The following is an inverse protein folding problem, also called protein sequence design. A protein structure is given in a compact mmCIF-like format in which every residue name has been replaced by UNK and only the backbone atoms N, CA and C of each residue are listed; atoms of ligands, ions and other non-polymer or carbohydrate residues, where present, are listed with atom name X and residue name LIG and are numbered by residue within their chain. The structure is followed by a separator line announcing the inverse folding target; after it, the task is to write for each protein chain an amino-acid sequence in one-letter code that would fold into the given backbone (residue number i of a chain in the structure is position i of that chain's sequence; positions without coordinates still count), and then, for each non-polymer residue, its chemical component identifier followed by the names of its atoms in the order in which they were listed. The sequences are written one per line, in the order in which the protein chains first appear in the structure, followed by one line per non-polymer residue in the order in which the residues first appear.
data_IF_832247567286
#
_entry.id   IF_832247567286
#
_cell.length_a   1.000
_cell.length_b   1.000
_cell.length_c   1.000
_cell.angle_alpha   90.00
_cell.angle_beta   90.00
_cell.angle_gamma   90.00
#
_symmetry.space_group_name_H-M   'P 1'
#
loop_
_entity.id
_entity.type
_entity.pdbx_description
1 polymer ?
#
# COMPACT_ATOMS: atom_id res chain seq x y z
N UNK A 1 -37.48 3.98 0.44
CA UNK A 1 -36.12 4.00 0.40
C UNK A 1 -35.46 4.95 -0.28
N UNK A 2 -34.41 5.80 0.09
CA UNK A 2 -33.66 6.05 -0.69
C UNK A 2 -32.54 5.85 -0.95
N UNK A 3 -31.95 5.47 -2.40
CA UNK A 3 -30.57 4.49 -2.57
C UNK A 3 -29.67 5.18 -1.53
N UNK A 4 -28.19 4.33 -0.96
CA UNK A 4 -27.70 4.74 -0.33
C UNK A 4 -26.55 5.57 -0.90
N UNK A 5 -26.36 6.92 -0.06
CA UNK A 5 -25.50 7.93 -0.93
C UNK A 5 -24.14 7.27 -1.03
N UNK A 6 -23.47 7.47 -2.28
CA UNK A 6 -22.15 7.51 -2.80
C UNK A 6 -21.09 7.17 -1.93
N UNK A 7 -20.31 5.90 -1.47
CA UNK A 7 -19.72 6.00 -0.56
C UNK A 7 -18.41 5.70 -1.19
N UNK A 8 -17.18 6.49 -1.12
CA UNK A 8 -15.75 6.04 -1.62
C UNK A 8 -15.27 4.39 -1.81
N UNK A 9 -14.60 3.94 -2.43
CA UNK A 9 -14.11 2.64 -2.30
C UNK A 9 -12.82 2.63 -1.20
N UNK A 10 -12.90 1.87 -0.54
CA UNK A 10 -11.61 1.97 1.02
C UNK A 10 -10.62 0.89 0.35
N UNK A 11 -9.30 0.99 0.68
CA UNK A 11 -7.99 0.90 -0.12
C UNK A 11 -6.99 1.01 1.01
N UNK A 12 -6.76 -0.09 1.66
CA UNK A 12 -5.45 -0.50 2.65
C UNK A 12 -4.37 -0.21 1.76
N UNK A 13 -3.06 0.45 2.00
CA UNK A 13 -1.67 0.30 1.12
C UNK A 13 -0.64 -0.40 2.28
N UNK A 14 -0.15 -1.26 1.84
CA UNK A 14 0.83 -2.05 2.77
C UNK A 14 2.48 -1.38 3.13
N UNK A 15 3.38 -0.18 3.81
CA UNK A 15 4.07 -0.09 3.43
C UNK A 15 5.46 -0.66 4.66
N UNK A 16 5.42 -1.76 3.80
CA UNK A 16 6.78 -2.90 4.29
C UNK A 16 7.95 -2.11 4.53
N UNK A 17 8.99 -1.89 5.71
CA UNK A 17 10.52 -1.77 5.99
C UNK A 17 10.97 -2.85 6.45
N UNK A 18 12.58 -3.26 6.05
CA UNK A 18 12.98 -3.81 6.97
C UNK A 18 13.90 -3.37 8.16
N UNK A 19 13.21 -3.92 9.25
CA UNK A 19 13.62 -3.10 10.81
C UNK A 19 15.38 -3.49 10.64
N UNK A 20 16.46 -2.77 10.29
CA UNK A 20 17.15 -2.38 10.32
C UNK A 20 18.17 -1.41 11.44
N UNK A 21 19.21 -1.65 11.71
CA UNK A 21 19.73 -0.94 12.88
C UNK A 21 19.68 0.92 12.91
N UNK A 22 19.89 1.47 13.89
CA UNK A 22 19.44 2.95 13.70
C UNK A 22 20.34 4.22 12.94
N UNK A 23 20.81 3.45 11.86
CA UNK A 23 21.87 4.02 10.98
C UNK A 23 21.98 3.48 9.92
N UNK A 24 20.89 2.38 8.98
CA UNK A 24 21.12 1.83 7.64
C UNK A 24 20.08 2.53 7.61
N UNK A 25 19.77 2.17 5.73
CA UNK A 25 19.05 3.03 4.84
C UNK A 25 18.34 2.04 4.83
N UNK A 26 17.08 2.35 4.69
CA UNK A 26 15.81 1.32 5.02
C UNK A 26 15.75 0.85 3.97
N UNK A 27 15.49 -0.43 3.91
CA UNK A 27 14.96 -1.50 2.65
C UNK A 27 13.29 -1.71 2.63
N UNK A 28 12.63 -1.75 1.33
CA UNK A 28 11.46 -1.88 1.37
C UNK A 28 11.01 -3.19 0.41
N UNK A 29 9.92 -3.76 1.02
CA UNK A 29 9.31 -5.27 0.32
C UNK A 29 8.51 -4.37 -0.78
N UNK A 30 8.52 -4.09 -2.43
CA UNK A 30 7.76 -3.83 -2.96
C UNK A 30 6.94 -5.18 -3.79
N UNK A 31 6.23 -5.36 -4.65
CA UNK A 31 5.32 -6.27 -5.27
C UNK A 31 4.94 -6.22 -6.76
N UNK A 32 4.97 -6.88 -7.99
CA UNK A 32 4.64 -6.92 -9.42
C UNK A 32 3.18 -6.39 -9.80
N UNK A 33 2.87 -5.66 -10.23
CA UNK A 33 1.28 -5.69 -10.73
C UNK A 33 1.04 -6.44 -12.04
N UNK A 34 -0.45 -7.45 -10.99
CA UNK A 34 -1.21 -7.92 -11.96
C UNK A 34 -1.42 -7.45 -12.56
N UNK A 35 -1.99 -6.05 -13.28
CA UNK A 35 -2.31 -5.91 -14.64
C UNK A 35 -1.48 -5.35 -15.67
N UNK A 36 0.04 -5.23 -15.38
CA UNK A 36 0.99 -4.66 -15.91
C UNK A 36 2.20 -5.46 -16.12
N UNK A 37 2.08 -6.51 -16.67
CA UNK A 37 2.68 -7.69 -16.96
C UNK A 37 4.68 -7.51 -18.24
N UNK A 38 3.88 -6.27 -19.04
CA UNK A 38 4.92 -5.97 -20.11
C UNK A 38 4.91 -4.69 -20.38
N UNK A 39 5.64 -3.79 -19.80
CA UNK A 39 7.03 -4.23 -19.30
C UNK A 39 6.39 -4.47 -17.49
N UNK A 40 6.94 -4.98 -16.79
CA UNK A 40 6.67 -5.45 -15.46
C UNK A 40 6.21 -4.39 -14.75
N UNK A 41 5.72 -4.13 -13.81
CA UNK A 41 5.35 -2.68 -12.63
C UNK A 41 5.93 -3.12 -11.85
N UNK A 42 5.94 -2.29 -10.84
CA UNK A 42 5.74 -2.75 -9.56
C UNK A 42 5.62 -1.70 -9.21
N UNK A 43 4.67 -1.86 -7.71
CA UNK A 43 3.65 -1.81 -6.64
C UNK A 43 3.95 -1.88 -4.87
N UNK A 44 3.39 -0.88 -4.38
CA UNK A 44 3.28 -1.14 -2.70
C UNK A 44 2.19 -2.28 -2.97
N UNK A 45 2.00 -3.76 -1.59
CA UNK A 45 0.88 -4.47 -1.89
C UNK A 45 -0.36 -3.59 -1.09
N UNK A 46 -1.63 -3.83 -1.39
CA UNK A 46 -2.92 -3.09 -1.34
C UNK A 46 -3.30 -3.73 -1.76
N UNK A 47 -4.90 -3.47 -1.21
CA UNK A 47 -6.29 -3.79 -1.62
C UNK A 47 -7.45 -3.27 -0.74
N UNK A 48 -8.74 -4.25 -1.53
CA UNK A 48 -9.92 -3.69 -1.14
C UNK A 48 -9.87 -3.67 0.59
N UNK A 49 -10.53 -2.82 1.66
CA UNK A 49 -10.50 -3.31 2.78
C UNK A 49 -12.35 -3.69 2.73
N UNK A 50 -12.16 -4.56 3.24
CA UNK A 50 -13.59 -5.80 3.33
C UNK A 50 -14.34 -5.39 4.49
N UNK A 51 -16.10 -6.24 4.62
CA UNK A 51 -17.00 -5.80 5.82
C UNK A 51 -15.87 -6.05 7.02
N UNK A 52 -16.50 -5.39 8.22
CA UNK A 52 -15.65 -5.98 9.52
C UNK A 52 -13.78 -5.67 9.78
N UNK A 53 -13.48 -5.25 8.63
CA UNK A 53 -12.34 -5.10 8.43
C UNK A 53 -11.43 -3.85 8.56
N UNK A 54 -10.58 -3.47 9.66
CA UNK A 54 -9.89 -2.41 9.41
C UNK A 54 -8.96 -1.92 8.49
N UNK A 55 -8.47 -0.88 8.43
CA UNK A 55 -6.98 -0.67 7.29
C UNK A 55 -6.09 -1.57 7.67
N UNK A 56 -5.42 -1.38 8.75
CA UNK A 56 -4.48 -2.14 9.08
C UNK A 56 -4.34 -3.78 8.94
N UNK A 57 -5.57 -4.09 9.49
CA UNK A 57 -5.78 -5.05 9.33
C UNK A 57 -5.99 -5.86 7.94
N UNK A 58 -6.56 -5.30 6.76
CA UNK A 58 -6.42 -4.85 5.26
C UNK A 58 -4.94 -4.83 5.09
N UNK A 59 -3.98 -4.01 5.28
CA UNK A 59 -3.03 -4.12 4.59
C UNK A 59 -1.88 -5.34 5.43
N UNK A 60 -2.46 -5.88 6.40
CA UNK A 60 -1.75 -7.29 6.68
C UNK A 60 -1.75 -8.53 5.91
N UNK A 61 -3.56 -8.38 5.64
CA UNK A 61 -4.05 -9.18 4.62
C UNK A 61 -3.29 -9.51 3.05
N UNK A 62 -3.12 -8.11 2.86
CA UNK A 62 -2.94 -7.41 1.30
C UNK A 62 -0.85 -8.11 1.41
N UNK A 63 -0.31 -8.11 2.58
CA UNK A 63 0.94 -8.17 2.42
C UNK A 63 1.52 -9.58 2.87
N UNK A 64 0.75 -9.94 3.25
CA UNK A 64 0.65 -11.85 3.08
C UNK A 64 0.24 -12.53 1.75
N UNK A 65 -0.77 -12.05 1.21
CA UNK A 65 -1.38 -12.42 0.01
C UNK A 65 -0.70 -12.32 -1.06
N UNK A 66 -0.04 -10.89 -1.51
CA UNK A 66 0.34 -10.26 -2.61
C UNK A 66 2.11 -10.53 -2.74
N UNK A 67 2.86 -10.01 -1.23
CA UNK A 67 4.43 -10.09 -0.65
C UNK A 67 4.65 -11.67 0.18
N UNK A 68 3.82 -12.34 0.50
CA UNK A 68 3.80 -13.27 1.54
C UNK A 68 4.37 -13.30 2.99
N UNK A 69 4.34 -12.06 3.23
CA UNK A 69 4.75 -11.29 4.54
C UNK A 69 4.18 -11.87 5.65
N UNK A 70 4.55 -12.89 6.64
CA UNK A 70 3.90 -13.83 7.72
C UNK A 70 3.60 -12.80 8.55
N UNK A 71 2.58 -12.86 8.95
CA UNK A 71 1.92 -12.54 9.57
C UNK A 71 2.35 -12.47 11.13
N UNK A 72 2.76 -13.31 11.77
CA UNK A 72 3.60 -13.23 13.12
C UNK A 72 5.14 -12.50 13.11
N UNK A 73 5.42 -12.25 11.91
CA UNK A 73 6.88 -11.81 11.66
C UNK A 73 6.64 -10.91 11.07
N UNK A 74 5.71 -9.82 11.03
CA UNK A 74 5.23 -8.72 11.39
C UNK A 74 4.87 -7.89 12.45
N UNK A 75 5.39 -6.56 12.25
CA UNK A 75 4.78 -5.28 13.54
C UNK A 75 4.20 -4.30 12.61
N UNK A 76 3.09 -4.19 12.69
CA UNK A 76 2.42 -3.14 12.88
C UNK A 76 2.91 -1.89 13.22
N UNK A 77 3.91 -0.81 12.86
CA UNK A 77 4.06 0.22 13.11
C UNK A 77 3.27 1.59 13.51
N UNK A 78 2.28 2.16 12.74
CA UNK A 78 1.59 2.97 12.83
C UNK A 78 0.51 3.01 11.65
N UNK A 79 -0.59 3.80 11.64
CA UNK A 79 -1.13 4.19 10.39
C UNK A 79 -0.75 5.48 10.12
N UNK A 80 -0.01 5.64 8.59
CA UNK A 80 0.92 6.69 8.45
C UNK A 80 -0.52 8.09 8.07
N UNK A 81 -1.37 7.80 7.20
CA UNK A 81 -2.49 8.90 6.35
C UNK A 81 -3.44 7.98 5.91
N UNK A 82 -4.73 8.80 5.18
CA UNK A 82 -5.65 8.34 4.46
C UNK A 82 -6.06 9.46 3.76
N UNK A 83 -6.10 9.21 2.26
CA UNK A 83 -5.72 10.53 1.25
C UNK A 83 -7.13 9.94 0.19
N UNK A 84 -8.01 11.05 -0.20
CA UNK A 84 -8.46 10.89 -1.22
C UNK A 84 -8.00 10.79 -2.36
N UNK A 85 -8.83 9.85 -3.49
CA UNK A 85 -8.52 9.92 -4.83
C UNK A 85 -8.74 11.44 -5.66
N UNK A 86 -8.24 12.24 -6.34
CA UNK A 86 -8.40 12.61 -7.39
C UNK A 86 -9.58 12.71 -8.62
N UNK A 87 -9.46 11.43 -8.76
CA UNK A 87 -10.84 10.94 -9.88
C UNK A 87 -12.28 10.96 -8.96
N UNK A 88 -13.54 11.48 -9.30
CA UNK A 88 -14.52 11.39 -8.79
C UNK A 88 -15.10 9.60 -8.45
N UNK A 89 -16.36 9.83 -7.79
CA UNK A 89 -17.07 8.31 -7.82
C UNK A 89 -17.98 8.63 -8.90
N UNK A 90 -18.31 7.53 -9.80
CA UNK A 90 -19.54 7.56 -10.65
C UNK A 90 -20.89 8.08 -10.33
N UNK A 91 -20.88 8.24 -9.25
CA UNK A 91 -22.05 8.81 -8.68
C UNK A 91 -21.89 10.12 -7.78
N UNK A 92 -20.38 10.75 -8.03
CA UNK A 92 -20.19 12.10 -7.37
C UNK A 92 -20.81 12.94 -7.83
N UNK A 93 -21.41 14.31 -6.76
CA UNK A 93 -22.09 15.52 -7.47
C UNK A 93 -21.37 16.77 -8.55
N UNK A 94 -20.04 16.35 -7.67
CA UNK A 94 -18.74 17.14 -8.64
C UNK A 94 -17.99 16.55 -9.41
N UNK A 95 -17.06 17.12 -10.20
CA UNK A 95 -15.72 16.19 -11.38
C UNK A 95 -15.04 17.57 -10.26
N UNK A 96 -15.13 18.10 -9.68
CA UNK A 96 -13.35 19.14 -9.63
C UNK A 96 -13.78 18.26 -7.94
N UNK A 97 -11.69 17.84 -7.14
CA UNK A 97 -11.59 17.68 -6.35
C UNK A 97 -11.80 18.77 -5.23
N UNK A 98 -11.74 20.04 -5.62
CA UNK A 98 -12.00 21.00 -4.27
C UNK A 98 -13.42 21.22 -4.34
N UNK A 99 -14.20 20.61 -4.81
CA UNK A 99 -15.65 21.03 -4.29
C UNK A 99 -16.41 20.59 -3.09
N UNK A 100 -16.86 21.17 -2.35
CA UNK A 100 -17.59 20.98 -1.23
C UNK A 100 -18.40 19.30 -1.56
N UNK A 101 -19.14 19.28 -2.69
CA UNK A 101 -19.72 17.70 -2.73
C UNK A 101 -19.11 17.23 -3.97
N UNK A 102 -17.40 17.05 -3.62
CA UNK A 102 -16.89 16.01 -4.59
C UNK A 102 -16.86 15.09 -3.53
N UNK A 103 -16.85 13.59 -4.62
CA UNK A 103 -16.79 12.36 -3.54
C UNK A 103 -15.78 11.82 -4.76
N UNK A 104 -14.49 11.12 -3.42
CA UNK A 104 -13.97 10.51 -4.46
C UNK A 104 -14.19 9.25 -4.90
N UNK A 105 -13.24 8.22 -6.01
CA UNK A 105 -13.64 7.15 -6.12
C UNK A 105 -12.77 6.00 -5.84
N UNK A 106 -11.94 6.25 -4.74
CA UNK A 106 -11.08 5.90 -3.69
C UNK A 106 -10.58 6.48 -2.51
N UNK A 107 -10.85 5.93 -1.13
CA UNK A 107 -10.13 6.46 -0.34
C UNK A 107 -9.08 5.49 0.24
N UNK A 108 -7.27 5.86 0.17
CA UNK A 108 -6.59 5.00 0.47
C UNK A 108 -5.80 5.51 1.63
N UNK A 109 -5.82 4.22 3.09
CA UNK A 109 -5.66 4.43 3.93
C UNK A 109 -3.82 4.04 4.29
N UNK A 110 -3.15 4.15 4.63
CA UNK A 110 -1.48 4.04 4.67
C UNK A 110 -0.72 3.14 5.99
N UNK A 111 -0.61 2.06 5.93
CA UNK A 111 -0.17 1.39 6.93
C UNK A 111 1.52 1.40 7.03
N UNK A 112 2.50 1.50 7.78
CA UNK A 112 3.42 1.33 7.68
C UNK A 112 3.29 -0.24 8.75
N UNK A 113 4.39 -0.98 7.82
CA UNK A 113 4.52 -2.76 8.79
C UNK A 113 6.62 -2.53 9.07
N UNK A 114 7.10 -3.52 9.56
CA UNK A 114 8.23 -3.44 10.10
C UNK A 114 8.33 -5.25 10.27
N UNK A 115 9.65 -6.08 9.30
CA UNK A 115 10.12 -7.48 10.01
C UNK A 115 11.31 -7.02 9.97
N UNK A 116 11.55 -7.96 10.83
CA UNK A 116 13.34 -8.02 10.88
C UNK A 116 13.90 -8.58 10.63
N UNK A 117 13.97 -9.39 9.31
CA UNK A 117 14.86 -10.01 8.54
C UNK A 117 13.76 -9.80 6.69
N UNK A 118 14.93 -10.19 5.74
CA UNK A 118 14.64 -9.96 4.66
C UNK A 118 14.51 -11.51 4.04
N UNK A 119 14.90 -12.39 5.09
CA UNK A 119 15.16 -13.67 3.97
C UNK A 119 13.63 -14.62 4.23
N UNK A 120 13.80 -15.79 3.13
CA UNK A 120 12.42 -16.11 3.65
C UNK A 120 12.64 -17.49 4.39
N UNK A 121 11.68 -18.00 4.99
CA UNK A 121 11.66 -18.82 5.98
C UNK A 121 11.47 -18.31 7.45
N UNK A 122 12.17 -17.01 7.46
CA UNK A 122 11.68 -15.91 8.29
C UNK A 122 10.91 -15.14 8.52
N UNK A 123 11.10 -14.15 7.98
CA UNK A 123 10.06 -13.24 7.61
C UNK A 123 9.03 -13.42 6.38
N UNK A 124 9.42 -13.86 5.14
CA UNK A 124 8.58 -13.91 4.21
C UNK A 124 8.29 -15.74 4.28
N UNK A 125 7.10 -16.02 3.74
CA UNK A 125 6.93 -17.36 3.29
C UNK A 125 7.67 -17.77 2.00
N UNK A 126 7.86 -19.12 1.74
CA UNK A 126 8.46 -19.42 0.66
C UNK A 126 6.90 -19.97 -0.48
N UNK A 127 5.87 -20.36 0.24
CA UNK A 127 4.27 -20.23 -0.23
C UNK A 127 3.85 -19.46 0.05
N UNK A 128 3.03 -18.54 -1.18
CA UNK A 128 1.90 -17.62 -0.27
C UNK A 128 1.10 -17.86 -1.57
N UNK A 129 -0.26 -17.07 -1.07
CA UNK A 129 -1.75 -16.80 -1.86
C UNK A 129 -1.25 -16.23 -3.01
N UNK A 130 -0.80 -15.19 -3.69
CA UNK A 130 -0.62 -14.93 -4.94
C UNK A 130 0.73 -14.77 -5.35
N UNK A 131 1.64 -15.86 -4.96
CA UNK A 131 2.94 -16.24 -5.48
C UNK A 131 3.37 -16.61 -7.11
N UNK A 132 2.45 -17.18 -7.97
CA UNK A 132 2.10 -17.34 -9.51
C UNK A 132 1.37 -16.29 -10.29
N UNK A 133 0.78 -15.28 -9.32
CA UNK A 133 0.64 -13.88 -9.59
C UNK A 133 1.49 -12.65 -9.73
N UNK A 134 2.30 -12.94 -8.52
CA UNK A 134 3.25 -11.78 -8.26
C UNK A 134 4.64 -12.24 -8.00
N UNK A 135 5.26 -11.48 -8.54
CA UNK A 135 7.11 -11.17 -7.95
C UNK A 135 6.74 -10.36 -6.87
N UNK A 136 7.89 -10.53 -5.76
CA UNK A 136 8.30 -9.65 -4.74
C UNK A 136 9.73 -9.07 -5.13
N UNK A 137 9.95 -8.17 -4.25
CA UNK A 137 11.58 -7.60 -4.49
C UNK A 137 11.75 -6.80 -3.69
N UNK A 138 12.50 -6.74 -2.19
CA UNK A 138 13.53 -5.89 -1.97
C UNK A 138 14.13 -4.76 -2.85
N UNK A 139 13.82 -2.98 -1.79
CA UNK A 139 14.50 -2.33 -2.91
C UNK A 139 15.35 -1.55 -1.42
N UNK A 140 16.19 -1.27 -1.43
CA UNK A 140 17.23 -0.04 -0.86
C UNK A 140 17.28 1.02 -1.02
N UNK A 141 16.40 1.99 0.12
CA UNK A 141 16.27 3.37 0.23
C UNK A 141 15.33 3.93 -0.61
N UNK A 142 15.29 5.02 -0.11
CA UNK A 142 14.01 5.91 -0.74
C UNK A 142 14.23 6.26 -1.83
N UNK A 143 15.61 6.71 -2.50
CA UNK A 143 15.21 7.22 -4.43
C UNK A 143 14.99 5.84 -4.85
N UNK A 144 15.28 5.16 -5.08
CA UNK A 144 15.08 3.29 -5.11
C UNK A 144 13.82 3.10 -5.14
N UNK A 145 13.39 3.12 -4.19
CA UNK A 145 11.92 2.78 -3.93
C UNK A 145 10.91 3.83 -4.68
N UNK A 146 11.07 4.92 -5.00
CA UNK A 146 10.42 6.24 -5.94
C UNK A 146 10.78 6.32 -7.32
N UNK A 147 12.02 5.10 -7.07
CA UNK A 147 12.17 5.07 -8.86
C UNK A 147 11.38 3.78 -9.47
N UNK A 148 11.52 2.68 -8.66
CA UNK A 148 10.94 1.53 -8.70
C UNK A 148 9.22 1.64 -8.98
N UNK A 149 8.80 1.89 -7.78
CA UNK A 149 7.21 2.12 -7.66
C UNK A 149 6.70 3.09 -9.17
N UNK A 150 5.76 2.15 -10.02
CA UNK A 150 4.64 2.96 -10.71
C UNK A 150 3.24 3.49 -10.22
N UNK A 151 3.64 4.58 -10.07
CA UNK A 151 2.96 5.72 -9.39
C UNK A 151 1.46 5.80 -9.82
N UNK A 152 1.41 5.15 -11.46
CA UNK A 152 0.02 5.48 -12.16
C UNK A 152 -0.94 7.06 -11.89
N UNK A 153 -1.58 6.93 -11.80
CA UNK A 153 -2.89 8.25 -11.75
C UNK A 153 -2.82 8.33 -10.45
N UNK A 154 -1.71 7.90 -9.70
CA UNK A 154 -1.93 7.39 -8.06
C UNK A 154 -1.02 8.46 -7.19
N UNK A 155 -0.05 8.94 -8.34
CA UNK A 155 1.53 9.82 -7.78
C UNK A 155 1.47 10.69 -6.48
N UNK A 156 0.41 12.08 -6.73
CA UNK A 156 0.66 12.68 -5.64
C UNK A 156 -0.16 12.10 -4.28
N UNK A 157 -1.12 11.16 -4.66
CA UNK A 157 -1.85 10.47 -3.26
C UNK A 157 -0.47 9.51 -2.52
N UNK A 158 0.36 8.56 -3.86
CA UNK A 158 1.45 7.63 -2.83
C UNK A 158 2.75 8.63 -2.39
N UNK A 159 3.08 9.34 -3.05
CA UNK A 159 4.24 10.37 -2.73
C UNK A 159 3.94 11.18 -1.48
N UNK A 160 2.55 11.74 -1.47
CA UNK A 160 2.61 11.95 0.14
C UNK A 160 2.63 11.40 1.05
N UNK A 161 2.19 9.63 0.98
CA UNK A 161 2.65 9.05 2.39
C UNK A 161 3.78 8.29 2.08
N UNK A 162 4.74 8.54 1.48
CA UNK A 162 6.10 8.03 1.42
C UNK A 162 6.59 9.74 2.03
N UNK A 163 6.12 10.63 1.52
CA UNK A 163 7.00 11.53 2.83
C UNK A 163 6.64 11.82 4.10
N UNK A 164 5.19 11.13 4.33
CA UNK A 164 4.74 10.91 5.72
C UNK A 164 5.98 9.78 6.44
N UNK A 165 6.84 8.59 5.62
CA UNK A 165 7.20 7.59 5.82
C UNK A 165 8.29 8.25 6.14
N UNK A 166 8.77 9.26 5.98
CA UNK A 166 10.07 9.29 5.93
C UNK A 166 10.71 10.41 6.94
N UNK A 167 9.39 11.50 7.14
CA UNK A 167 8.83 12.23 8.84
C UNK A 167 9.36 11.00 9.89
N UNK A 168 8.51 9.76 9.46
CA UNK A 168 8.35 9.14 10.68
C UNK A 168 9.44 7.65 10.82
N UNK A 169 10.35 7.70 9.75
CA UNK A 169 11.25 6.66 10.07
C UNK A 169 12.81 7.68 10.14
N UNK A 170 13.11 8.59 9.57
CA UNK A 170 14.37 9.93 9.94
C UNK A 170 14.32 10.44 11.18
#
# INVERSE_FOLDING_TARGET
MGSPSPSPRQVAVCLIVLSSGLHSVPSFLIVSSRKHKDPLKWVLPKGGIEHEESSQQAAAREAWEEAGVIPSQSLHLTHLLTLPDAKPHSKSPAASPSSPSFIPSTTYSFELFAVSSSSDSEALAAEWPEKDERQRRWVEGWDELEKMICWGRREEVMRKAIDEAKTRLG
#
